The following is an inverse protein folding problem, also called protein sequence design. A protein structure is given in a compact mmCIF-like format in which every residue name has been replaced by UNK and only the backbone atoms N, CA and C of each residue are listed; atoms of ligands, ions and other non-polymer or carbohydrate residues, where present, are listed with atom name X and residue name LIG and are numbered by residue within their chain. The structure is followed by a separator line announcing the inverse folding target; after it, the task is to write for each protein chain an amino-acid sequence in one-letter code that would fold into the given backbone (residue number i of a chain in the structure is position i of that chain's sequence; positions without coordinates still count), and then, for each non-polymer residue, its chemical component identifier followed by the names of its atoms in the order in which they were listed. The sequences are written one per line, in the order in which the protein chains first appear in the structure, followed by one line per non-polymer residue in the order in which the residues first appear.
data_IF_944333975648
#
_entry.id   IF_944333975648
#
_cell.length_a   1.000
_cell.length_b   1.000
_cell.length_c   1.000
_cell.angle_alpha   90.00
_cell.angle_beta   90.00
_cell.angle_gamma   90.00
#
_symmetry.space_group_name_H-M   'P 1'
#
loop_
_entity.id
_entity.type
_entity.pdbx_description
1 polymer ?
#
# COMPACT_ATOMS: atom_id res chain seq x y z
N UNK A 1 2.08 19.32 25.20
CA UNK A 1 1.79 19.24 23.71
C UNK A 1 1.85 17.60 23.46
N UNK A 2 2.83 16.44 22.96
CA UNK A 2 2.43 15.43 22.94
C UNK A 2 1.50 14.51 24.08
N UNK A 3 2.03 14.83 25.76
CA UNK A 3 1.16 15.08 26.38
C UNK A 3 -0.40 15.02 26.39
N UNK A 4 -0.59 16.08 26.01
CA UNK A 4 -2.00 16.55 25.74
C UNK A 4 -2.71 16.07 24.54
N UNK A 5 -1.88 15.35 23.61
CA UNK A 5 -2.47 14.94 22.09
C UNK A 5 -2.61 13.52 22.65
N UNK A 6 -1.83 12.91 23.58
CA UNK A 6 -1.85 11.39 24.00
C UNK A 6 -3.07 11.15 25.09
N UNK A 7 -3.14 12.06 26.11
CA UNK A 7 -4.57 12.07 26.43
C UNK A 7 -5.98 12.43 25.86
N UNK A 8 -6.01 13.62 24.98
CA UNK A 8 -7.29 13.49 23.79
C UNK A 8 -7.40 12.88 23.11
N UNK A 9 -6.55 11.53 22.92
CA UNK A 9 -6.43 10.06 22.40
C UNK A 9 -6.46 9.35 23.06
N UNK A 10 -6.64 9.17 24.18
CA UNK A 10 -6.95 7.94 25.59
C UNK A 10 -8.51 8.33 25.35
N UNK A 11 -8.86 9.84 25.56
CA UNK A 11 -10.19 10.36 26.07
C UNK A 11 -10.87 9.72 24.62
N UNK A 12 -10.76 10.14 23.33
CA UNK A 12 -11.28 9.45 22.41
C UNK A 12 -11.24 8.14 21.91
N UNK A 13 -10.75 7.10 21.88
CA UNK A 13 -10.07 5.87 22.29
C UNK A 13 -11.21 5.48 23.35
N UNK A 14 -10.80 5.70 24.12
CA UNK A 14 -12.03 5.20 25.30
C UNK A 14 -14.20 5.28 24.72
N UNK A 15 -14.34 6.69 24.36
CA UNK A 15 -15.33 6.51 23.67
C UNK A 15 -15.11 6.17 22.32
N UNK A 16 -14.75 5.46 21.42
CA UNK A 16 -14.48 4.85 20.20
C UNK A 16 -14.76 2.94 20.86
N UNK A 17 -14.17 2.70 21.60
CA UNK A 17 -14.12 1.30 22.14
C UNK A 17 -15.55 1.11 22.77
N UNK A 18 -16.39 1.98 23.06
CA UNK A 18 -17.36 2.01 22.84
C UNK A 18 -18.82 1.47 21.60
N UNK A 19 -18.22 1.70 20.48
CA UNK A 19 -18.63 1.16 19.73
C UNK A 19 -18.60 0.10 19.21
N UNK A 20 -19.33 -0.96 19.42
CA UNK A 20 -18.75 -2.57 19.43
C UNK A 20 -18.95 -3.08 18.29
N UNK A 21 -18.50 -2.50 16.73
CA UNK A 21 -18.76 -2.75 15.47
C UNK A 21 -17.70 -2.27 15.07
N UNK A 22 -16.54 -0.99 15.76
CA UNK A 22 -15.52 -0.75 15.77
C UNK A 22 -14.83 -2.03 16.33
N UNK A 23 -14.74 -2.10 17.81
CA UNK A 23 -14.64 -3.33 18.73
C UNK A 23 -13.98 -4.85 17.87
N UNK A 24 -15.28 -5.15 17.21
CA UNK A 24 -15.25 -6.17 16.25
C UNK A 24 -14.03 -6.39 14.80
N UNK A 25 -14.22 -5.39 14.23
CA UNK A 25 -13.40 -4.73 13.50
C UNK A 25 -12.33 -5.04 13.98
N UNK A 26 -11.75 -3.85 15.08
CA UNK A 26 -10.05 -4.31 15.76
C UNK A 26 -9.63 -5.57 15.95
N UNK A 27 -10.62 -6.37 16.77
CA UNK A 27 -10.83 -8.09 16.74
C UNK A 27 -9.92 -8.46 15.70
N UNK A 28 -10.76 -8.75 14.66
CA UNK A 28 -10.44 -9.50 13.22
C UNK A 28 -9.20 -8.44 12.87
N UNK A 29 -8.64 -7.76 13.01
CA UNK A 29 -7.40 -7.19 12.66
C UNK A 29 -6.16 -7.29 13.12
N UNK A 30 -7.00 -8.00 14.78
CA UNK A 30 -5.58 -8.00 15.92
C UNK A 30 -5.49 -9.71 15.61
N UNK A 31 -6.15 -10.30 15.15
CA UNK A 31 -5.83 -12.00 14.79
C UNK A 31 -4.71 -12.39 13.50
N UNK A 32 -4.59 -11.44 13.05
CA UNK A 32 -3.72 -11.79 11.72
C UNK A 32 -4.55 -12.10 10.38
N UNK A 33 -4.30 -11.68 9.04
CA UNK A 33 -4.92 -11.60 7.86
C UNK A 33 -4.21 -12.22 6.92
N UNK A 34 -4.45 -13.01 6.29
CA UNK A 34 -4.15 -13.65 5.00
C UNK A 34 -4.54 -13.53 3.99
N UNK A 35 -4.17 -11.67 3.61
CA UNK A 35 -4.58 -11.60 1.89
C UNK A 35 -4.49 -12.26 0.75
N UNK A 36 -5.91 -12.23 0.45
CA UNK A 36 -6.43 -13.25 -1.31
C UNK A 36 -5.39 -12.98 -2.55
N UNK A 37 -5.13 -11.70 -2.22
CA UNK A 37 -5.16 -10.64 -3.16
C UNK A 37 -3.94 -9.78 -2.94
N UNK A 38 -2.81 -9.06 -3.81
CA UNK A 38 -2.17 -8.34 -4.05
C UNK A 38 -2.57 -7.08 -4.30
N UNK A 39 -2.61 -6.26 -4.36
CA UNK A 39 -3.60 -5.16 -5.03
C UNK A 39 -2.64 -3.88 -5.15
N UNK A 40 -2.03 -3.87 -6.44
CA UNK A 40 -1.03 -2.52 -7.08
C UNK A 40 -1.74 -1.32 -7.94
N UNK A 41 -2.40 -0.37 -7.01
CA UNK A 41 -2.88 0.90 -7.46
C UNK A 41 -2.62 2.15 -7.59
N UNK A 42 -2.73 3.00 -8.55
CA UNK A 42 -2.17 4.10 -8.67
C UNK A 42 -2.09 5.59 -7.78
N UNK A 43 -1.41 6.11 -6.94
CA UNK A 43 -0.92 6.89 -5.67
C UNK A 43 -2.44 7.37 -5.74
N UNK A 44 -3.04 8.18 -6.60
CA UNK A 44 -4.18 8.74 -6.71
C UNK A 44 -5.71 7.69 -6.36
N UNK A 45 -5.83 6.63 -6.45
CA UNK A 45 -6.67 5.92 -6.62
C UNK A 45 -6.56 4.33 -5.76
N UNK A 46 -5.56 4.32 -4.80
CA UNK A 46 -5.13 3.23 -4.11
C UNK A 46 -6.45 2.94 -3.29
N UNK A 47 -6.86 3.98 -2.42
CA UNK A 47 -8.14 3.65 -1.38
C UNK A 47 -9.33 3.38 -1.68
N UNK A 48 -9.58 4.40 -3.44
CA UNK A 48 -10.75 4.12 -3.81
C UNK A 48 -10.68 2.56 -4.59
N UNK A 49 -9.84 1.93 -5.03
CA UNK A 49 -10.00 0.29 -5.26
C UNK A 49 -10.35 -0.72 -4.57
N UNK A 50 -9.81 -0.75 -3.03
CA UNK A 50 -10.18 -1.04 -2.03
C UNK A 50 -11.84 -1.06 -1.78
N UNK A 51 -12.82 0.32 -2.46
CA UNK A 51 -14.19 0.17 -2.48
C UNK A 51 -14.73 -0.10 -3.45
N UNK A 52 -13.81 0.25 -4.95
CA UNK A 52 -14.30 -0.22 -5.86
C UNK A 52 -14.44 -2.19 -6.27
N UNK A 53 -13.11 -2.68 -5.88
CA UNK A 53 -13.61 -4.04 -5.62
C UNK A 53 -14.57 -4.58 -4.11
N UNK A 54 -14.93 -3.71 -3.90
CA UNK A 54 -15.64 -4.27 -2.22
C UNK A 54 -14.78 -5.35 -1.83
N UNK A 55 -13.73 -5.30 -1.77
CA UNK A 55 -12.38 -5.98 -1.38
C UNK A 55 -12.66 -5.25 0.35
N UNK A 56 -12.73 -6.31 1.55
CA UNK A 56 -12.44 -5.97 3.16
C UNK A 56 -10.77 -5.83 3.68
N UNK A 57 -10.68 -5.26 4.55
CA UNK A 57 -9.75 -4.82 5.43
C UNK A 57 -8.85 -6.44 5.68
N UNK A 58 -7.84 -6.24 5.10
CA UNK A 58 -6.98 -7.60 5.21
C UNK A 58 -7.54 -9.03 4.07
N UNK A 59 -8.05 -8.62 3.19
CA UNK A 59 -8.14 -9.06 2.00
C UNK A 59 -7.16 -9.04 1.09
N UNK A 60 -6.54 -8.04 1.17
CA UNK A 60 -5.29 -7.72 0.02
C UNK A 60 -4.14 -6.78 0.69
N UNK A 61 -3.47 -7.13 0.37
CA UNK A 61 -2.08 -6.52 0.66
C UNK A 61 -1.79 -5.57 -0.31
N UNK A 62 -1.14 -4.69 -0.79
CA UNK A 62 -1.22 -3.45 -1.06
C UNK A 62 0.50 -3.18 -1.30
N UNK A 63 0.50 -2.58 -2.80
CA UNK A 63 1.35 -1.76 -3.25
C UNK A 63 1.23 -0.78 -4.16
N UNK A 64 1.74 0.45 -4.63
CA UNK A 64 1.55 1.58 -5.01
C UNK A 64 2.32 1.63 -6.51
N UNK A 65 1.71 2.67 -7.36
CA UNK A 65 2.71 2.88 -8.57
C UNK A 65 2.27 4.09 -9.00
N UNK A 66 3.20 5.05 -9.45
CA UNK A 66 2.65 6.04 -9.83
C UNK A 66 1.93 6.69 -10.78
N UNK A 67 0.50 7.70 -10.78
CA UNK A 67 -0.42 7.46 -11.63
C UNK A 67 0.31 8.14 -13.39
N UNK A 68 -0.40 7.49 -14.28
CA UNK A 68 0.24 7.77 -15.92
C UNK A 68 1.95 7.41 -15.80
N UNK A 69 2.29 6.81 -15.54
CA UNK A 69 3.69 5.76 -15.62
C UNK A 69 3.37 4.53 -14.86
N UNK A 70 4.64 4.08 -15.87
CA UNK A 70 4.93 2.07 -15.93
C UNK A 70 5.08 1.89 -14.50
N UNK A 71 4.97 0.67 -14.20
CA UNK A 71 5.59 -0.15 -13.41
C UNK A 71 6.85 -0.03 -13.77
N UNK A 72 7.90 0.07 -13.08
CA UNK A 72 9.63 -0.21 -13.30
C UNK A 72 9.73 -1.10 -13.20
N UNK A 73 11.33 -2.01 -13.78
CA UNK A 73 12.07 -3.09 -13.50
C UNK A 73 12.23 -3.03 -12.09
N UNK A 74 11.88 -3.97 -11.71
CA UNK A 74 11.79 -4.06 -10.17
C UNK A 74 13.11 -3.75 -9.21
N UNK A 75 14.12 -3.93 -10.11
CA UNK A 75 15.42 -3.63 -9.63
C UNK A 75 15.26 -1.93 -9.30
N UNK A 76 14.66 -1.43 -10.16
CA UNK A 76 14.12 0.06 -9.91
C UNK A 76 12.87 0.66 -8.92
N UNK A 77 12.53 -0.43 -8.76
CA UNK A 77 10.90 0.03 -7.88
C UNK A 77 10.73 -1.14 -6.72
N UNK A 78 11.55 -0.95 -5.81
CA UNK A 78 11.66 -2.01 -4.51
C UNK A 78 10.44 -1.24 -3.48
N UNK A 79 10.67 -0.04 -3.64
CA UNK A 79 9.46 0.52 -2.19
C UNK A 79 8.02 0.48 -2.56
N UNK A 80 8.16 1.17 -3.80
CA UNK A 80 6.15 0.87 -4.38
C UNK A 80 5.52 -0.56 -4.69
N UNK A 81 6.17 -1.04 -5.31
CA UNK A 81 5.56 -2.52 -5.63
C UNK A 81 6.45 -3.50 -5.20
N UNK A 82 7.77 -3.54 -5.36
CA UNK A 82 8.32 -4.56 -5.86
C UNK A 82 8.93 -5.19 -4.11
N UNK A 83 8.85 -4.96 -3.20
CA UNK A 83 9.49 -5.31 -2.33
C UNK A 83 7.69 -5.71 -1.33
N UNK A 84 6.57 -5.11 -1.61
CA UNK A 84 5.48 -5.83 -1.41
C UNK A 84 4.91 -6.88 -2.12
N UNK A 85 4.69 -6.78 -3.43
CA UNK A 85 5.21 -8.81 -4.22
C UNK A 85 5.99 -9.24 -3.46
N UNK A 86 7.53 -8.95 -3.06
CA UNK A 86 8.23 -10.07 -2.80
C UNK A 86 8.01 -10.46 -0.98
N UNK A 87 7.15 -9.67 -0.29
CA UNK A 87 6.62 -10.29 1.15
C UNK A 87 5.27 -11.15 0.74
N UNK A 88 4.49 -10.21 -0.14
CA UNK A 88 3.51 -11.14 -0.70
C UNK A 88 3.31 -12.47 -0.95
N UNK A 89 4.36 -12.93 -1.61
CA UNK A 89 4.83 -14.19 -2.15
C UNK A 89 4.84 -15.51 -1.07
N UNK A 90 4.95 -15.15 0.58
CA UNK A 90 5.05 -15.89 1.32
C UNK A 90 3.68 -15.94 1.99
N UNK A 91 2.76 -15.28 1.72
CA UNK A 91 0.88 -15.63 2.00
C UNK A 91 0.50 -16.80 1.50
N UNK A 92 0.20 -17.51 1.94
CA UNK A 92 -0.52 -19.20 1.66
C UNK A 92 -1.99 -18.81 0.75
N UNK A 93 -2.49 -18.31 0.40
CA UNK A 93 -3.76 -18.02 -0.34
C UNK A 93 -3.30 -16.91 -1.65
N UNK A 94 -2.68 -16.42 -1.98
CA UNK A 94 -2.34 -15.05 -2.93
C UNK A 94 -2.84 -15.87 -3.97
N UNK A 95 -4.12 -15.66 -4.43
CA UNK A 95 -5.22 -15.78 -5.73
C UNK A 95 -4.86 -14.91 -7.18
N UNK A 96 -4.22 -14.23 -7.05
CA UNK A 96 -4.38 -13.13 -8.02
C UNK A 96 -3.41 -11.71 -7.47
N UNK A 97 -2.47 -10.82 -8.46
CA UNK A 97 -2.04 -9.60 -8.53
C UNK A 97 -2.69 -8.73 -9.21
N UNK A 98 -4.03 -8.00 -8.51
CA UNK A 98 -4.72 -7.06 -9.02
C UNK A 98 -4.06 -5.70 -9.51
N UNK A 99 -4.33 -5.09 -10.86
CA UNK A 99 -3.41 -4.10 -11.57
C UNK A 99 -4.62 -3.58 -12.05
N UNK A 100 -5.06 -1.99 -11.25
CA UNK A 100 -5.88 -1.21 -11.86
C UNK A 100 -4.92 0.15 -12.80
N UNK A 101 -5.91 0.37 -13.85
CA UNK A 101 -5.50 1.59 -14.74
C UNK A 101 -6.98 2.28 -14.90
N UNK A 102 -6.33 4.12 -14.86
CA UNK A 102 -7.39 5.06 -14.92
C UNK A 102 -8.00 4.47 -16.58
N UNK A 103 -9.31 4.92 -16.98
CA UNK A 103 -9.96 4.71 -18.17
C UNK A 103 -8.94 5.25 -19.59
N UNK A 104 -8.29 6.45 -19.23
CA UNK A 104 -7.93 7.05 -20.11
C UNK A 104 -6.45 6.86 -20.30
N UNK A 105 -5.94 5.97 -19.31
CA UNK A 105 -4.17 5.54 -19.17
C UNK A 105 -3.80 4.83 -20.46
N UNK A 106 -2.91 5.20 -21.26
CA UNK A 106 -2.11 4.86 -22.64
C UNK A 106 -1.91 3.34 -22.60
N UNK A 107 -2.25 2.72 -23.56
CA UNK A 107 -1.96 1.07 -24.25
C UNK A 107 -0.33 0.95 -23.52
N UNK A 108 0.28 1.70 -23.67
CA UNK A 108 2.14 1.78 -23.44
C UNK A 108 2.19 1.08 -22.17
N UNK A 109 1.51 2.37 -21.17
CA UNK A 109 1.81 1.89 -20.11
C UNK A 109 1.84 1.38 -19.49
N UNK A 110 0.29 0.00 -19.64
CA UNK A 110 -0.04 -0.81 -19.48
C UNK A 110 0.39 -2.24 -19.37
N UNK A 111 0.84 -1.81 -21.03
CA UNK A 111 1.73 -3.22 -21.56
C UNK A 111 3.30 -3.17 -20.61
N UNK A 112 3.45 -1.92 -20.53
CA UNK A 112 4.80 -2.12 -20.10
C UNK A 112 5.28 -2.51 -18.67
N UNK A 113 3.69 -2.22 -17.69
CA UNK A 113 3.72 -2.05 -16.29
C UNK A 113 3.27 -4.28 -16.06
N UNK A 114 2.78 -4.38 -17.17
CA UNK A 114 2.02 -5.86 -16.65
C UNK A 114 3.97 -6.71 -17.33
N UNK A 115 4.57 -6.17 -18.25
CA UNK A 115 5.40 -7.20 -18.55
C UNK A 115 6.58 -6.97 -17.16
N UNK A 116 6.72 -5.98 -16.89
CA UNK A 116 7.92 -5.66 -15.51
C UNK A 116 7.20 -6.31 -14.23
N UNK A 117 6.00 -6.48 -14.07
CA UNK A 117 5.12 -7.18 -13.47
C UNK A 117 5.42 -9.28 -13.14
N UNK A 118 5.28 -9.38 -14.38
CA UNK A 118 5.54 -10.69 -14.46
C UNK A 118 7.14 -11.21 -14.33
N UNK A 119 7.56 -10.06 -14.83
CA UNK A 119 9.39 -10.63 -14.81
C UNK A 119 9.99 -10.33 -12.94
N UNK A 120 8.93 -9.95 -12.09
CA UNK A 120 9.20 -10.44 -10.58
C UNK A 120 9.12 -11.57 -10.43
N UNK A 121 10.20 -11.67 -9.44
CA UNK A 121 9.98 -13.55 -8.91
C UNK A 121 9.24 -13.82 -8.41
N UNK A 122 8.49 -13.08 -7.22
CA UNK A 122 7.52 -13.09 -5.99
C UNK A 122 5.79 -13.13 -6.79
N UNK A 123 6.13 -12.73 -8.35
CA UNK A 123 5.16 -12.93 -9.20
C UNK A 123 4.69 -13.87 -10.17
N UNK A 124 5.92 -14.66 -10.24
CA UNK A 124 5.69 -15.89 -10.81
C UNK A 124 5.16 -17.04 -10.73
N UNK A 125 4.13 -17.64 -11.84
CA UNK A 125 2.69 -18.37 -11.45
C UNK A 125 1.74 -17.44 -10.81
N UNK A 126 1.79 -16.31 -9.94
CA UNK A 126 0.26 -15.96 -9.28
C UNK A 126 -0.33 -15.21 -11.18
N UNK A 127 -1.78 -15.61 -10.77
CA UNK A 127 -2.51 -15.03 -11.96
C UNK A 127 -2.43 -13.24 -11.66
N UNK A 128 -2.10 -12.92 -13.13
CA UNK A 128 -2.58 -10.99 -13.04
C UNK A 128 -3.92 -11.00 -13.16
N UNK A 129 -4.82 -9.60 -12.83
CA UNK A 129 -6.17 -9.29 -13.13
C UNK A 129 -5.69 -7.68 -13.31
N UNK A 130 -6.14 -7.62 -14.46
CA UNK A 130 -5.12 -5.97 -15.02
C UNK A 130 -6.48 -5.70 -15.48
N UNK A 131 -7.13 -4.69 -14.98
CA UNK A 131 -8.22 -4.18 -14.78
C UNK A 131 -8.08 -2.45 -15.31
N UNK A 132 -9.12 -2.39 -16.14
CA UNK A 132 -9.21 -0.89 -16.66
C UNK A 132 -10.38 0.16 -16.08
N UNK A 133 -10.46 1.14 -15.43
CA UNK A 133 -11.26 1.55 -13.91
C UNK A 133 -11.96 3.06 -14.76
N UNK A 134 -13.40 2.76 -14.87
CA UNK A 134 -13.57 4.20 -14.87
C UNK A 134 -14.25 4.81 -13.46
N UNK A 135 -13.88 5.40 -12.36
CA UNK A 135 -13.97 5.96 -11.36
C UNK A 135 -15.45 6.52 -11.37
N UNK A 136 -15.79 7.56 -11.99
CA UNK A 136 -16.52 8.72 -12.34
C UNK A 136 -18.43 7.45 -12.04
N UNK A 137 -17.82 6.65 -13.13
CA UNK A 137 -18.96 6.03 -13.30
C UNK A 137 -19.02 4.78 -12.35
N UNK A 138 -18.01 4.26 -11.62
CA UNK A 138 -18.00 2.80 -10.77
C UNK A 138 -17.92 1.75 -11.69
N UNK A 139 -17.02 1.86 -13.13
CA UNK A 139 -17.01 0.55 -13.59
C UNK A 139 -16.07 0.07 -13.93
N UNK A 140 -15.46 -1.44 -14.11
CA UNK A 140 -14.33 -1.88 -14.51
C UNK A 140 -14.29 -3.06 -15.77
N UNK A 141 -13.26 -2.77 -16.20
CA UNK A 141 -12.89 -3.77 -17.44
C UNK A 141 -11.94 -4.67 -17.16
N UNK A 142 -12.37 -5.93 -18.14
CA UNK A 142 -10.96 -6.46 -18.38
C UNK A 142 -9.98 -6.38 -19.06
N UNK A 143 -8.40 -6.17 -19.12
CA UNK A 143 -7.65 -5.97 -20.07
C UNK A 143 -7.20 -7.02 -20.90
N UNK A 144 -6.92 -7.31 -22.38
CA UNK A 144 -6.28 -8.52 -22.52
C UNK A 144 -4.45 -8.37 -22.23
N UNK A 145 -3.55 -9.14 -21.66
CA UNK A 145 -2.60 -8.94 -21.67
C UNK A 145 -1.90 -10.60 -21.73
N UNK A 146 -0.46 -10.21 -21.84
CA UNK A 146 0.76 -11.40 -21.80
C UNK A 146 0.74 -12.17 -20.47
N UNK A 147 0.30 -12.32 -19.36
CA UNK A 147 0.39 -12.05 -18.12
C UNK A 147 -0.16 -13.68 -17.62
N UNK A 148 0.45 -14.62 -16.75
CA UNK A 148 -0.82 -15.52 -16.17
C UNK A 148 -2.54 -14.87 -16.18
N UNK A 149 -3.72 -15.95 -16.39
CA UNK A 149 -4.98 -14.77 -16.42
C UNK A 149 -5.63 -16.46 -15.71
N UNK A 150 -6.62 -16.11 -14.62
CA UNK A 150 -7.72 -17.21 -14.11
C UNK A 150 -9.01 -16.22 -14.35
N UNK A 151 -9.40 -16.30 -15.48
CA UNK A 151 -10.60 -15.90 -15.54
C UNK A 151 -11.71 -16.09 -14.71
N UNK A 152 -11.73 -17.09 -13.73
CA UNK A 152 -12.61 -16.93 -12.18
C UNK A 152 -12.58 -16.20 -11.46
N UNK A 153 -11.15 -15.78 -11.26
CA UNK A 153 -10.93 -14.68 -10.48
C UNK A 153 -10.90 -13.56 -10.83
N UNK A 154 -10.94 -13.02 -12.42
CA UNK A 154 -11.47 -12.26 -12.92
C UNK A 154 -12.56 -12.00 -12.62
N UNK A 155 -13.77 -12.68 -12.94
CA UNK A 155 -15.59 -12.82 -12.89
C UNK A 155 -15.77 -12.65 -11.76
N UNK A 156 -15.16 -13.01 -10.63
CA UNK A 156 -15.20 -12.93 -9.20
C UNK A 156 -15.15 -11.27 -8.92
N UNK A 157 -14.05 -10.71 -9.60
CA UNK A 157 -13.88 -9.59 -8.66
C UNK A 157 -14.55 -8.41 -9.56
N UNK A 158 -15.21 -8.75 -10.97
CA UNK A 158 -15.78 -7.79 -11.61
C UNK A 158 -17.54 -8.22 -10.95
N UNK A 159 -17.86 -8.67 -10.57
CA UNK A 159 -19.38 -9.09 -9.81
C UNK A 159 -19.49 -7.56 -9.07
N UNK A 160 -18.10 -7.31 -8.10
CA UNK A 160 -17.89 -6.71 -6.55
C UNK A 160 -18.23 -5.63 -6.93
N UNK A 161 -18.11 -4.93 -8.23
CA UNK A 161 -17.77 -3.68 -8.35
C UNK A 161 -18.76 -2.81 -8.14
N UNK A 162 -18.49 -1.56 -7.35
CA UNK A 162 -19.29 -0.47 -6.50
C UNK A 162 -18.46 0.63 -7.29
N UNK A 163 -19.13 1.43 -7.72
CA UNK A 163 -18.90 2.99 -7.61
C UNK A 163 -18.46 3.77 -6.02
N UNK A 164 -17.10 3.64 -5.92
CA UNK A 164 -16.23 4.47 -5.36
C UNK A 164 -16.58 5.70 -4.33
N UNK A 165 -16.46 6.51 -3.42
CA UNK A 165 -16.23 7.41 -2.71
C UNK A 165 -15.37 8.43 -3.73
N UNK A 166 -15.95 9.62 -3.99
CA UNK A 166 -14.76 10.56 -4.76
C UNK A 166 -13.50 10.66 -3.81
N UNK A 167 -12.59 11.32 -4.91
CA UNK A 167 -11.14 11.36 -4.25
C UNK A 167 -10.82 12.58 -3.70
N UNK A 168 -10.01 12.76 -2.62
CA UNK A 168 -9.78 13.98 -2.07
C UNK A 168 -8.51 14.40 -2.82
N UNK A 169 -8.13 14.97 -3.89
CA UNK A 169 -6.88 14.99 -3.92
C UNK A 169 -5.96 15.85 -3.50
N UNK A 170 -6.37 16.62 -2.13
CA UNK A 170 -5.86 17.52 -1.48
C UNK A 170 -5.09 17.00 -0.48
N UNK A 171 -5.79 15.46 0.21
CA UNK A 171 -4.74 14.67 0.90
C UNK A 171 -4.85 13.45 0.51
N UNK A 172 -2.95 13.06 1.04
CA UNK A 172 -1.91 11.97 0.52
C UNK A 172 -1.80 11.28 1.64
N UNK A 173 -1.97 10.10 2.01
CA UNK A 173 -1.63 9.40 3.64
C UNK A 173 -0.89 8.37 3.07
N UNK A 174 0.22 7.81 3.58
CA UNK A 174 1.23 7.21 3.74
C UNK A 174 1.20 5.84 4.67
N UNK A 175 0.85 4.99 4.49
CA UNK A 175 0.53 3.29 4.99
C UNK A 175 1.28 2.37 5.03
N UNK A 176 0.65 1.39 5.54
CA UNK A 176 1.59 0.04 5.50
C UNK A 176 0.61 -0.89 4.59
N UNK A 177 1.59 -1.35 3.12
CA UNK A 177 1.04 -2.35 2.78
C UNK A 177 0.19 -3.42 3.52
N UNK A 178 0.32 -4.40 4.59
CA UNK A 178 -0.33 -4.88 5.58
C UNK A 178 -2.10 -4.62 5.83
N UNK A 179 -2.23 -3.07 5.41
CA UNK A 179 -3.59 -2.27 5.16
C UNK A 179 -4.58 -3.27 6.07
N UNK A 180 -4.22 -3.37 7.59
CA UNK A 180 -4.95 -3.78 8.23
C UNK A 180 -5.71 -2.84 9.10
N UNK A 181 -5.40 -1.55 8.39
CA UNK A 181 -6.34 -0.03 8.59
C UNK A 181 -6.42 0.58 7.62
N UNK A 182 -7.49 1.24 7.44
CA UNK A 182 -8.41 1.77 6.38
C UNK A 182 -7.70 3.08 7.08
N UNK A 183 -7.51 4.20 5.86
CA UNK A 183 -7.10 5.32 6.37
C UNK A 183 -8.81 6.14 6.12
N UNK A 184 -9.59 7.12 7.85
CA UNK A 184 -10.93 7.30 7.09
C UNK A 184 -11.00 8.30 6.17
N UNK A 185 -11.97 8.54 6.04
CA UNK A 185 -12.35 9.45 4.29
C UNK A 185 -11.80 10.89 5.33
N UNK A 186 -11.93 11.86 4.44
CA UNK A 186 -12.09 13.31 4.07
C UNK A 186 -13.29 13.30 4.20
N UNK A 187 -14.07 15.24 5.11
CA UNK A 187 -15.01 15.30 4.65
C UNK A 187 -15.21 15.42 3.07
N UNK A 188 -14.14 15.84 2.10
CA UNK A 188 -14.79 15.37 1.04
C UNK A 188 -14.38 14.34 -0.02
N UNK A 189 -13.65 13.34 0.84
CA UNK A 189 -13.38 12.29 0.05
C UNK A 189 -12.68 10.96 0.30
N UNK A 190 -12.08 10.05 -0.05
CA UNK A 190 -11.15 9.45 -0.05
C UNK A 190 -9.96 9.79 -0.09
N UNK A 191 -9.16 9.98 0.49
CA UNK A 191 -7.17 10.63 0.64
C UNK A 191 -6.68 9.97 -0.81
N UNK A 192 -5.83 10.24 -1.47
CA UNK A 192 -5.04 9.25 -1.86
C UNK A 192 -4.18 8.64 -1.34
N UNK A 193 -2.99 7.76 -1.72
CA UNK A 193 -2.12 6.89 -0.69
C UNK A 193 -1.17 5.97 -1.60
N UNK A 194 -0.05 6.12 -0.59
CA UNK A 194 0.99 5.44 -1.10
C UNK A 194 0.90 4.29 0.20
N UNK A 195 0.77 3.06 -0.17
CA UNK A 195 0.88 1.99 0.21
C UNK A 195 2.30 1.34 0.03
N UNK A 196 2.67 1.17 0.91
CA UNK A 196 4.34 0.47 1.32
C UNK A 196 5.04 -0.26 2.12
N UNK A 197 5.70 -1.36 2.07
CA UNK A 197 5.88 -2.36 3.40
C UNK A 197 6.82 -0.82 4.58
N UNK A 198 5.75 -0.98 5.59
CA UNK A 198 5.94 -0.19 7.16
C UNK A 198 5.45 1.48 6.56
N UNK A 199 4.67 1.59 5.66
CA UNK A 199 3.99 3.26 4.82
C UNK A 199 5.41 4.00 4.63
N UNK A 200 6.78 3.26 4.14
CA UNK A 200 8.03 3.73 3.50
C UNK A 200 8.13 4.72 2.77
N UNK A 201 8.29 5.82 2.46
CA UNK A 201 8.26 6.25 0.91
C UNK A 201 10.24 6.48 0.96
N UNK A 202 10.87 6.16 -0.37
CA UNK A 202 12.03 6.24 -0.43
C UNK A 202 12.40 7.68 -0.48
N UNK A 203 13.74 8.07 -0.31
CA UNK A 203 13.95 9.47 -0.01
C UNK A 203 14.87 9.54 -2.05
N UNK A 204 14.86 10.78 -2.67
CA UNK A 204 14.56 10.82 -4.20
C UNK A 204 16.48 10.45 -4.21
N UNK A 205 16.51 10.23 -5.49
CA UNK A 205 18.33 9.68 -5.72
C UNK A 205 19.00 10.08 -6.44
N UNK A 206 17.72 11.20 -6.96
CA UNK A 206 18.31 11.53 -8.74
C UNK A 206 18.16 10.88 -9.93
N UNK A 207 17.83 9.42 -9.72
CA UNK A 207 18.15 8.81 -10.41
C UNK A 207 16.56 7.83 -11.26
N UNK A 208 16.44 7.40 -12.15
CA UNK A 208 15.83 7.47 -13.66
C UNK A 208 14.89 5.51 -12.69
N UNK A 209 14.53 5.88 -11.46
CA UNK A 209 13.97 4.44 -10.74
C UNK A 209 12.39 5.19 -9.93
N UNK A 210 11.93 4.66 -9.10
CA UNK A 210 10.14 4.43 -8.62
C UNK A 210 10.91 6.36 -7.68
N UNK A 211 12.16 6.88 -7.32
CA UNK A 211 12.04 7.67 -6.65
C UNK A 211 12.14 9.32 -7.23
N UNK A 212 12.52 9.33 -8.61
CA UNK A 212 12.77 9.78 -9.06
C UNK A 212 10.90 10.08 -10.32
N UNK A 213 10.09 9.11 -10.23
CA UNK A 213 8.57 9.18 -10.55
C UNK A 213 8.29 9.58 -9.30
N UNK A 214 7.94 8.96 -7.98
CA UNK A 214 7.84 10.18 -7.20
C UNK A 214 7.73 11.34 -6.77
N UNK A 215 9.41 11.93 -6.89
CA UNK A 215 9.49 13.15 -7.23
C UNK A 215 8.61 14.32 -8.50
N UNK A 216 8.67 13.24 -9.44
CA UNK A 216 7.31 14.20 -10.94
C UNK A 216 6.20 14.05 -9.98
N UNK A 217 5.71 13.41 -9.64
CA UNK A 217 4.49 13.07 -9.03
C UNK A 217 4.08 13.95 -8.13
N UNK A 218 5.17 14.09 -7.14
CA UNK A 218 4.45 15.10 -5.88
C UNK A 218 5.31 16.69 -6.64
N UNK A 219 6.29 17.04 -7.36
CA UNK A 219 6.08 18.12 -7.71
C UNK A 219 4.74 18.79 -8.70
N UNK A 220 4.24 17.45 -9.89
CA UNK A 220 2.62 18.32 -10.10
C UNK A 220 1.64 18.10 -9.40
N UNK A 221 1.45 17.10 -8.23
CA UNK A 221 0.74 17.49 -7.10
C UNK A 221 0.69 18.70 -6.38
N UNK A 222 1.92 19.41 -6.28
CA UNK A 222 2.31 20.54 -5.21
C UNK A 222 2.60 22.07 -6.49
N UNK A 223 2.30 21.68 -7.32
CA UNK A 223 2.04 22.78 -8.77
C UNK A 223 -0.07 23.17 -8.78
N UNK A 224 -0.70 21.45 -8.51
CA UNK A 224 -1.96 22.49 -8.48
C UNK A 224 -2.26 23.13 -7.35
N UNK A 225 -2.49 24.23 -6.93
CA UNK A 225 -3.20 25.35 -6.24
C UNK A 225 -2.68 25.33 -4.69
N UNK A 226 -1.34 24.71 -4.59
CA UNK A 226 -0.65 24.27 -3.36
C UNK A 226 -0.83 24.57 -1.36
N UNK A 227 -1.90 25.44 -1.33
CA UNK A 227 -1.56 26.04 0.60
C UNK A 227 -1.92 25.20 0.81
N UNK A 228 -3.46 24.06 0.64
CA UNK A 228 -4.05 23.09 1.62
C UNK A 228 -3.58 22.05 1.27
N UNK A 229 -2.72 21.69 0.55
CA UNK A 229 -2.35 20.01 0.40
C UNK A 229 -1.65 19.48 1.66
N UNK A 230 -1.76 18.32 1.83
CA UNK A 230 -1.77 17.89 3.57
C UNK A 230 -1.10 16.15 3.20
N UNK A 231 -0.12 15.90 4.00
CA UNK A 231 0.30 14.83 3.87
C UNK A 231 -0.07 13.98 5.41
N UNK A 232 -0.52 12.81 5.33
CA UNK A 232 -0.86 12.17 6.77
C UNK A 232 -0.05 10.87 6.62
N UNK A 233 0.91 10.77 8.07
CA UNK A 233 1.42 9.07 8.03
C UNK A 233 0.64 8.44 9.00
N UNK A 234 0.24 7.53 8.48
CA UNK A 234 -0.13 6.34 9.31
C UNK A 234 0.80 5.32 9.57
N UNK A 235 1.26 5.22 11.34
CA UNK A 235 1.58 4.46 11.87
C UNK A 235 0.38 3.31 12.27
N UNK A 236 1.12 2.17 12.18
CA UNK A 236 0.25 0.91 13.33
C UNK A 236 1.04 0.06 13.88
N UNK A 237 0.93 0.17 15.60
CA UNK A 237 1.80 -0.13 16.74
C UNK A 237 0.54 -1.13 17.32
N UNK A 238 1.58 -1.79 18.20
CA UNK A 238 0.64 -2.10 19.94
C UNK A 238 1.53 -0.69 21.01
N UNK A 239 0.48 -0.70 21.90
CA UNK A 239 1.13 0.03 22.91
C UNK A 239 1.25 -0.91 24.03
N UNK A 240 0.46 -2.67 23.79
CA UNK A 240 0.34 -3.31 24.89
C UNK A 240 1.17 -4.85 24.65
N UNK A 241 1.72 -4.65 23.68
CA UNK A 241 2.73 -5.70 23.03
C UNK A 241 3.98 -5.58 22.88
N UNK A 242 5.33 -6.49 23.63
CA UNK A 242 6.71 -6.32 23.08
C UNK A 242 6.91 -6.75 21.55
N UNK A 243 7.42 -6.09 20.77
CA UNK A 243 7.75 -5.93 19.35
C UNK A 243 7.15 -5.61 18.48
N UNK A 244 7.44 -4.95 17.26
CA UNK A 244 7.04 -4.12 16.90
C UNK A 244 5.55 -4.98 15.60
N UNK A 245 4.49 -4.46 15.81
CA UNK A 245 3.25 -5.41 15.04
C UNK A 245 2.97 -5.64 13.97
N UNK A 246 4.24 -4.66 12.98
CA UNK A 246 3.99 -4.16 11.88
C UNK A 246 4.97 -5.56 10.75
N UNK A 247 4.84 -6.28 10.28
CA UNK A 247 5.49 -7.24 10.02
C UNK A 247 6.64 -7.11 9.14
N UNK A 248 7.13 -5.20 8.54
CA UNK A 248 8.41 -5.15 7.60
C UNK A 248 9.08 -4.76 8.72
N UNK A 249 8.46 -4.13 9.81
CA UNK A 249 8.94 -3.50 11.35
C UNK A 249 9.76 -5.05 11.92
N UNK A 250 9.17 -5.94 11.93
CA UNK A 250 9.98 -6.93 12.72
C UNK A 250 10.66 -7.76 12.05
N UNK A 251 10.00 -7.38 10.39
CA UNK A 251 11.47 -8.37 9.72
C UNK A 251 12.93 -7.54 9.65
N UNK A 252 12.80 -6.30 10.10
CA UNK A 252 13.54 -5.43 10.32
C UNK A 252 15.08 -5.54 11.37
N UNK A 253 14.33 -6.29 12.63
CA UNK A 253 14.85 -6.47 13.62
C UNK A 253 15.45 -8.14 13.54
N UNK A 254 15.62 -8.75 12.02
CA UNK A 254 16.47 -9.53 11.74
C UNK A 254 16.54 -9.16 10.13
N UNK A 255 16.95 -8.26 9.71
CA UNK A 255 16.95 -7.73 8.56
C UNK A 255 18.16 -8.95 7.57
N UNK A 256 19.04 -9.53 8.29
CA UNK A 256 20.31 -9.98 7.82
C UNK A 256 19.66 -11.63 7.58
N UNK A 257 18.55 -12.19 7.75
CA UNK A 257 18.43 -13.45 7.95
C UNK A 257 17.00 -13.83 7.18
N UNK A 258 17.12 -12.59 5.99
CA UNK A 258 15.71 -12.49 4.93
C UNK A 258 16.38 -13.53 3.69
N UNK A 259 16.32 -14.86 3.42
CA UNK A 259 17.02 -15.07 2.13
C UNK A 259 16.38 -14.49 0.90
N UNK A 260 14.86 -13.80 0.36
CA UNK A 260 14.69 -13.48 -0.46
C UNK A 260 15.68 -12.38 -1.03
N UNK A 261 16.03 -11.91 -2.28
CA UNK A 261 16.92 -10.70 -2.48
C UNK A 261 16.59 -9.86 -2.54
N UNK A 262 15.10 -9.33 -2.94
CA UNK A 262 14.71 -8.03 -3.50
C UNK A 262 14.22 -7.92 -1.84
N UNK A 263 13.15 -8.60 -1.23
CA UNK A 263 12.53 -8.26 0.39
C UNK A 263 13.95 -7.83 1.31
N UNK A 264 14.86 -8.58 1.11
CA UNK A 264 16.22 -8.62 1.86
C UNK A 264 16.88 -6.91 1.54
N UNK A 265 16.60 -6.59 0.46
CA UNK A 265 17.36 -5.23 -0.02
C UNK A 265 16.14 -4.34 0.54
N UNK A 266 14.86 -4.52 0.24
CA UNK A 266 14.15 -3.41 0.96
C UNK A 266 14.10 -3.57 2.22
N UNK A 267 14.03 -4.61 3.35
CA UNK A 267 13.67 -4.69 4.40
C UNK A 267 15.86 -4.18 5.37
N UNK A 268 16.72 -4.22 4.61
CA UNK A 268 17.91 -3.75 4.81
C UNK A 268 17.50 -2.37 4.92
N UNK A 269 17.35 -1.97 3.64
CA UNK A 269 17.17 0.04 3.60
C UNK A 269 16.44 0.00 4.58
N UNK A 270 15.14 -0.46 4.62
CA UNK A 270 14.28 0.22 6.06
C UNK A 270 14.61 0.56 7.03
N UNK A 271 15.61 -0.77 7.95
CA UNK A 271 16.35 -0.83 8.72
C UNK A 271 17.33 0.20 8.76
N UNK A 272 18.44 0.25 7.54
CA UNK A 272 19.15 1.48 7.54
C UNK A 272 18.51 2.97 7.59
N UNK A 273 17.48 2.47 6.93
CA UNK A 273 17.21 4.59 6.97
C UNK A 273 16.25 4.92 8.32
N UNK A 274 15.56 4.29 8.72
CA UNK A 274 15.06 4.10 10.03
C UNK A 274 16.38 4.26 11.30
N UNK A 275 17.62 3.59 11.31
CA UNK A 275 18.81 3.70 12.08
C UNK A 275 19.31 4.96 11.89
N UNK A 276 19.33 5.80 10.71
CA UNK A 276 19.78 7.05 10.63
C UNK A 276 19.21 7.75 11.39
N UNK A 277 17.96 7.89 12.38
CA UNK A 277 16.83 8.64 12.78
C UNK A 277 16.95 8.73 14.82
N UNK A 278 18.08 7.55 14.33
CA UNK A 278 18.08 7.14 15.98
C UNK A 278 19.80 6.82 16.37
N UNK A 279 20.15 7.75 17.32
CA UNK A 279 21.28 7.67 18.60
C UNK A 279 21.28 6.08 18.57
N UNK A 280 20.76 5.01 18.99
CA UNK A 280 21.46 3.64 19.03
C UNK A 280 20.31 2.56 18.54
N UNK A 281 20.66 1.99 17.99
CA UNK A 281 19.40 1.04 17.30
C UNK A 281 19.00 0.09 18.79
N UNK A 282 17.87 0.02 18.64
CA UNK A 282 16.92 -0.05 19.89
C UNK A 282 17.24 -2.01 19.16
N UNK A 283 17.30 -2.35 20.70
CA UNK A 283 16.99 -3.75 21.54
C UNK A 283 15.44 -4.65 20.69
N UNK A 284 14.20 -3.68 21.30
CA UNK A 284 13.28 -3.88 21.34
C UNK A 284 12.40 -2.52 20.46
N UNK A 285 11.39 -2.59 19.75
CA UNK A 285 10.59 -1.40 19.40
C UNK A 285 10.08 -0.69 20.16
N UNK A 286 9.54 -1.17 21.62
CA UNK A 286 9.04 -0.32 22.68
C UNK A 286 10.78 0.50 23.22
N UNK A 287 11.46 0.05 22.62
CA UNK A 287 12.71 1.25 23.26
C UNK A 287 12.67 2.17 22.30
N UNK A 288 11.64 1.99 21.14
CA UNK A 288 12.32 3.36 19.99
C UNK A 288 11.11 4.35 20.27
N UNK A 289 10.38 4.43 21.68
CA UNK A 289 9.50 5.50 21.91
C UNK A 289 9.73 6.12 23.11
#
# INVERSE_FOLDING_TARGET
MINEIVKLADEIFKEKLSDPTLVRRMDFAREGQSPEYMLISPIDRSLQDLELLSLLQGEAFHGSRVPGLPLLPVEKSLFLYGGPISYNSGFPKNRAIILTFDKDEDSSIINTSVKNLIQHPGARSVPVVCLRVDYDEGTARPLHHNGPRDLGVEAELLKGIKRPTPLDAKVLVTVCSDSRVRPPPTPSGLPMAIQSLGGHVPAYTGGPDETGQLDSFFREWFEVGSDDNRILVFGHGSFDCEGPTCGAGKACMHAESIEDPILGRVIRRLDRDASALEDKRPETPESRV
#
